data_IF_393132097490
#
_entry.id   IF_393132097490
#
_cell.length_a   1.000
_cell.length_b   1.000
_cell.length_c   1.000
_cell.angle_alpha   90.00
_cell.angle_beta   90.00
_cell.angle_gamma   90.00
#
_symmetry.space_group_name_H-M   'P 1'
#
loop_
_entity.id
_entity.type
_entity.pdbx_description
1 polymer ?
#
# COMPACT_ATOMS: atom_id res chain seq x y z
N UNK A 1 24.83 -110.94 -14.38
CA UNK A 1 25.56 -109.92 -13.09
C UNK A 1 26.61 -109.96 -12.68
N UNK A 2 27.49 -108.78 -13.29
CA UNK A 2 29.11 -108.44 -12.65
C UNK A 2 28.70 -107.02 -12.91
N UNK A 3 28.09 -106.15 -11.56
CA UNK A 3 28.28 -104.98 -11.36
C UNK A 3 29.82 -104.21 -10.91
N UNK A 4 30.47 -103.98 -12.38
CA UNK A 4 31.71 -103.09 -12.20
C UNK A 4 31.66 -101.95 -12.01
N UNK A 5 31.18 -101.81 -11.01
CA UNK A 5 31.89 -100.22 -9.92
C UNK A 5 32.34 -99.99 -10.24
N UNK A 6 33.00 -98.95 -11.17
CA UNK A 6 34.32 -98.79 -11.41
C UNK A 6 34.64 -97.53 -10.38
N UNK A 7 35.58 -97.88 -9.83
CA UNK A 7 36.02 -97.77 -8.22
C UNK A 7 36.83 -96.40 -9.14
N UNK A 8 36.42 -95.25 -8.63
CA UNK A 8 37.08 -93.93 -8.81
C UNK A 8 38.53 -93.73 -8.40
N UNK A 9 39.48 -94.13 -8.65
CA UNK A 9 40.82 -94.18 -8.45
C UNK A 9 41.24 -93.33 -7.05
N UNK A 10 41.42 -93.89 -6.23
CA UNK A 10 41.59 -92.70 -4.78
C UNK A 10 42.53 -90.96 -5.25
N UNK A 11 43.35 -91.37 -6.04
CA UNK A 11 44.12 -90.31 -6.66
C UNK A 11 42.86 -89.34 -7.52
N UNK A 12 42.27 -89.52 -7.97
CA UNK A 12 41.16 -88.67 -8.93
C UNK A 12 40.26 -87.88 -7.86
N UNK A 13 39.92 -88.63 -6.95
CA UNK A 13 38.82 -88.00 -5.76
C UNK A 13 39.82 -86.83 -5.20
N UNK A 14 41.25 -86.91 -5.06
CA UNK A 14 41.77 -85.96 -4.22
C UNK A 14 42.31 -84.66 -5.52
N UNK A 15 42.15 -85.09 -6.28
CA UNK A 15 42.26 -84.21 -7.35
C UNK A 15 41.16 -83.38 -8.01
N UNK A 16 40.06 -83.68 -7.73
CA UNK A 16 38.71 -83.19 -7.49
C UNK A 16 37.99 -82.38 -5.98
N UNK A 17 38.91 -82.78 -5.16
CA UNK A 17 38.64 -82.32 -4.09
C UNK A 17 39.75 -80.92 -3.91
N UNK A 18 40.74 -80.99 -4.48
CA UNK A 18 41.93 -80.27 -4.64
C UNK A 18 41.18 -78.96 -5.36
N UNK A 19 40.81 -79.42 -6.35
CA UNK A 19 39.84 -78.28 -7.37
C UNK A 19 38.97 -77.48 -6.86
N UNK A 20 37.73 -78.17 -6.23
CA UNK A 20 36.93 -77.54 -5.26
C UNK A 20 37.38 -76.69 -4.10
N UNK A 21 38.20 -76.75 -3.24
CA UNK A 21 38.85 -76.20 -2.19
C UNK A 21 39.34 -74.93 -2.91
N UNK A 22 39.94 -74.92 -3.84
CA UNK A 22 40.60 -73.52 -5.03
C UNK A 22 39.61 -72.82 -5.14
N UNK A 23 38.29 -73.95 -5.77
CA UNK A 23 37.31 -72.83 -6.34
C UNK A 23 36.63 -72.44 -5.32
N UNK A 24 36.80 -72.75 -4.14
CA UNK A 24 35.78 -72.09 -3.05
C UNK A 24 37.26 -71.27 -2.11
N UNK A 25 37.83 -71.41 -2.27
CA UNK A 25 38.98 -70.31 -2.34
C UNK A 25 38.75 -69.02 -2.99
N UNK A 26 38.81 -69.52 -4.26
CA UNK A 26 38.32 -68.14 -5.15
C UNK A 26 37.36 -67.43 -4.81
N UNK A 27 36.14 -68.11 -4.98
CA UNK A 27 34.72 -67.86 -4.26
C UNK A 27 35.27 -66.82 -2.50
N UNK A 28 35.89 -67.21 -2.11
CA UNK A 28 35.92 -66.76 -0.53
C UNK A 28 37.35 -65.31 -1.16
N UNK A 29 37.68 -65.79 -1.81
CA UNK A 29 38.91 -64.26 -2.29
C UNK A 29 38.13 -63.26 -2.73
N UNK A 30 37.08 -63.70 -3.22
CA UNK A 30 35.94 -62.04 -4.18
C UNK A 30 34.98 -61.35 -3.31
N UNK A 31 34.64 -62.61 -1.85
CA UNK A 31 33.37 -62.00 -1.11
C UNK A 31 34.17 -60.26 -0.66
N UNK A 32 35.54 -60.44 -0.30
CA UNK A 32 35.96 -59.29 0.36
C UNK A 32 35.98 -58.12 -0.01
N UNK A 33 36.14 -57.75 -1.57
CA UNK A 33 35.93 -56.81 -2.09
C UNK A 33 34.58 -56.54 -2.85
N UNK A 34 33.94 -57.43 -2.79
CA UNK A 34 32.25 -57.24 -3.19
C UNK A 34 31.69 -56.44 -1.78
N UNK A 35 32.20 -57.21 -0.58
CA UNK A 35 31.62 -56.48 0.66
C UNK A 35 32.32 -54.95 0.62
N UNK A 36 33.11 -54.47 0.37
CA UNK A 36 33.96 -53.31 0.81
C UNK A 36 33.15 -52.13 -0.69
N UNK A 37 32.46 -53.04 -1.69
CA UNK A 37 31.80 -51.94 -2.70
C UNK A 37 30.68 -51.48 -1.94
N UNK A 38 29.91 -53.04 -1.84
CA UNK A 38 28.71 -52.26 -1.37
C UNK A 38 28.96 -51.51 0.03
N UNK A 39 29.28 -51.76 0.78
CA UNK A 39 30.02 -51.21 1.70
C UNK A 39 30.09 -49.34 1.34
N UNK A 40 30.68 -49.14 0.85
CA UNK A 40 31.28 -47.77 0.43
C UNK A 40 30.34 -47.13 -0.94
N UNK A 41 29.54 -47.78 -1.62
CA UNK A 41 28.17 -47.23 -2.34
C UNK A 41 26.85 -47.20 -1.45
N UNK A 42 26.95 -47.47 0.08
CA UNK A 42 26.12 -47.39 0.82
C UNK A 42 26.58 -46.61 1.84
N UNK A 43 27.74 -46.26 2.05
CA UNK A 43 28.32 -44.75 2.63
C UNK A 43 28.27 -43.66 1.97
N UNK A 44 28.66 -43.78 0.92
CA UNK A 44 28.43 -42.48 -0.17
C UNK A 44 26.60 -42.21 -0.50
N UNK A 45 25.95 -42.99 -0.23
CA UNK A 45 24.57 -42.65 -0.76
C UNK A 45 24.11 -42.15 0.63
N UNK A 46 24.43 -43.13 2.30
CA UNK A 46 24.41 -42.02 3.29
C UNK A 46 24.91 -40.80 3.28
N UNK A 47 25.71 -40.38 2.93
CA UNK A 47 26.22 -38.95 3.16
C UNK A 47 25.55 -38.48 2.22
N UNK A 48 24.77 -38.64 1.24
CA UNK A 48 24.27 -37.78 -0.06
C UNK A 48 22.68 -37.62 0.52
N UNK A 49 22.20 -38.54 1.13
CA UNK A 49 20.89 -38.29 1.62
C UNK A 49 21.26 -38.01 3.39
N UNK A 50 22.16 -37.54 3.83
CA UNK A 50 22.39 -36.62 5.16
C UNK A 50 22.48 -35.50 4.63
N UNK A 51 23.45 -34.84 3.22
CA UNK A 51 23.12 -33.51 2.93
C UNK A 51 22.01 -33.30 2.57
N UNK A 52 21.07 -34.13 1.79
CA UNK A 52 19.84 -33.46 0.82
C UNK A 52 18.82 -33.06 2.65
N UNK A 53 19.03 -33.66 3.40
CA UNK A 53 17.75 -33.64 4.68
C UNK A 53 18.82 -32.38 5.41
N UNK A 54 19.99 -32.21 5.34
CA UNK A 54 20.93 -31.03 5.83
C UNK A 54 20.04 -29.86 5.47
N UNK A 55 20.05 -29.70 4.04
CA UNK A 55 20.04 -28.38 2.98
C UNK A 55 18.21 -28.48 3.14
N UNK A 56 17.54 -29.39 3.62
CA UNK A 56 16.13 -29.30 3.67
C UNK A 56 15.90 -28.68 5.32
N UNK A 57 16.51 -28.83 5.90
CA UNK A 57 16.44 -28.08 7.42
C UNK A 57 16.85 -27.07 7.34
N UNK A 58 18.22 -26.51 6.66
CA UNK A 58 18.86 -25.06 6.23
C UNK A 58 17.60 -24.08 5.55
N UNK A 59 16.55 -24.94 4.55
CA UNK A 59 16.12 -24.00 4.12
C UNK A 59 14.78 -23.81 4.41
N UNK A 60 14.57 -24.57 5.84
CA UNK A 60 13.07 -24.78 6.41
C UNK A 60 13.30 -24.04 7.68
N UNK A 61 14.65 -23.62 8.11
CA UNK A 61 14.93 -22.35 9.04
C UNK A 61 14.86 -21.50 8.33
N UNK A 62 15.57 -21.23 6.80
CA UNK A 62 15.44 -20.10 6.55
C UNK A 62 14.10 -18.96 5.92
N UNK A 63 12.84 -20.17 5.59
CA UNK A 63 11.74 -19.73 5.57
C UNK A 63 10.98 -19.40 6.95
N UNK A 64 11.14 -20.19 7.85
CA UNK A 64 10.54 -19.97 9.27
C UNK A 64 10.70 -18.52 9.96
N UNK A 65 12.41 -18.11 9.68
CA UNK A 65 13.24 -17.00 10.06
C UNK A 65 12.43 -15.62 9.43
N UNK A 66 12.28 -16.12 7.76
CA UNK A 66 11.40 -14.66 6.78
C UNK A 66 10.37 -14.98 7.21
N UNK A 67 9.23 -15.83 7.67
CA UNK A 67 7.47 -15.88 8.45
C UNK A 67 7.82 -14.99 9.18
N UNK A 68 8.22 -15.46 10.14
CA UNK A 68 8.81 -14.73 11.70
C UNK A 68 8.71 -13.07 11.53
N UNK A 69 10.24 -12.57 10.67
CA UNK A 69 10.54 -11.42 10.17
C UNK A 69 9.30 -10.36 9.16
N UNK A 70 8.46 -10.76 8.56
CA UNK A 70 7.06 -10.54 7.71
C UNK A 70 6.04 -10.74 8.57
N UNK A 71 6.10 -11.12 9.50
CA UNK A 71 4.61 -11.43 10.83
C UNK A 71 5.29 -10.33 11.84
N UNK A 72 6.27 -10.15 12.01
CA UNK A 72 6.60 -8.66 12.68
C UNK A 72 6.68 -7.57 12.08
N UNK A 73 6.91 -7.47 10.88
CA UNK A 73 6.54 -6.11 9.54
C UNK A 73 5.16 -5.79 9.93
N UNK A 74 4.43 -7.17 9.38
CA UNK A 74 3.19 -7.07 9.38
C UNK A 74 1.96 -6.66 10.27
N UNK A 75 2.55 -6.63 11.65
CA UNK A 75 2.42 -6.23 13.36
C UNK A 75 2.68 -5.17 13.33
N UNK A 76 3.69 -4.51 12.52
CA UNK A 76 3.88 -2.46 12.77
C UNK A 76 3.16 -2.21 12.39
N UNK A 77 1.95 -0.96 12.63
CA UNK A 77 1.27 -0.55 12.26
C UNK A 77 1.89 0.41 11.27
N UNK A 78 1.34 0.62 10.00
CA UNK A 78 1.59 1.57 9.02
C UNK A 78 1.12 3.01 9.09
N UNK A 79 0.18 3.23 10.02
CA UNK A 79 -0.29 4.25 10.64
C UNK A 79 -0.45 4.38 11.94
N UNK A 80 -0.06 5.14 12.59
CA UNK A 80 -0.68 5.25 14.30
C UNK A 80 -2.12 4.05 14.18
N UNK A 81 -2.14 3.24 14.60
CA UNK A 81 -3.45 2.71 15.07
C UNK A 81 -4.19 3.58 16.03
N UNK A 82 -3.71 4.28 16.85
CA UNK A 82 -4.61 5.14 17.61
C UNK A 82 -3.91 6.84 17.05
N UNK A 83 -4.91 7.95 16.61
CA UNK A 83 -4.97 9.04 17.08
C UNK A 83 -4.36 9.49 18.32
N UNK A 84 -3.09 10.12 18.12
CA UNK A 84 -2.50 10.75 19.39
C UNK A 84 -3.50 11.26 20.89
N UNK A 85 -5.05 10.26 20.85
CA UNK A 85 -5.90 11.01 21.45
C UNK A 85 -6.74 9.63 21.44
N UNK A 86 -6.88 9.06 22.97
CA UNK A 86 -7.72 7.80 23.21
C UNK A 86 -9.05 7.93 22.59
N UNK A 87 -9.46 6.98 22.49
CA UNK A 87 -11.04 6.42 21.07
C UNK A 87 -12.00 7.33 22.15
N UNK A 88 -12.35 7.00 23.65
CA UNK A 88 -13.15 7.89 24.50
C UNK A 88 -13.62 9.30 24.45
N UNK A 89 -12.20 9.83 23.97
CA UNK A 89 -11.82 11.50 23.80
C UNK A 89 -12.33 11.98 22.27
N UNK A 90 -12.21 10.95 21.52
CA UNK A 90 -12.60 11.59 20.17
C UNK A 90 -14.21 12.08 19.51
N UNK A 91 -15.30 12.02 20.65
CA UNK A 91 -16.59 12.61 20.81
C UNK A 91 -16.25 13.41 21.22
N UNK A 92 -15.58 13.98 22.10
CA UNK A 92 -15.21 15.47 22.77
C UNK A 92 -13.94 16.71 21.52
N UNK A 93 -13.41 15.73 21.75
CA UNK A 93 -12.73 16.63 20.07
C UNK A 93 -13.05 16.90 19.00
N UNK A 94 -14.29 15.48 18.31
CA UNK A 94 -14.87 16.07 17.38
C UNK A 94 -16.12 17.43 17.95
N UNK A 95 -16.48 17.70 19.04
CA UNK A 95 -17.34 18.72 19.37
C UNK A 95 -16.74 19.94 19.25
N UNK A 96 -15.87 19.77 20.12
CA UNK A 96 -14.91 21.25 20.15
C UNK A 96 -14.52 21.59 19.11
N UNK A 97 -13.62 20.98 18.20
CA UNK A 97 -13.38 21.21 17.27
C UNK A 97 -14.77 21.69 16.43
N UNK A 98 -15.89 21.36 16.21
CA UNK A 98 -17.38 21.73 15.26
C UNK A 98 -17.32 23.51 16.59
N UNK A 99 -17.23 23.75 17.83
CA UNK A 99 -17.97 24.55 18.59
C UNK A 99 -16.51 25.67 17.93
N UNK A 100 -15.29 25.33 17.88
CA UNK A 100 -14.23 26.28 17.56
C UNK A 100 -14.25 26.85 16.16
N UNK A 101 -14.93 26.04 15.12
CA UNK A 101 -15.04 26.80 13.50
C UNK A 101 -16.22 27.40 13.77
N UNK A 102 -17.35 27.16 14.50
CA UNK A 102 -18.72 28.02 14.47
C UNK A 102 -18.35 29.64 14.85
N UNK A 103 -17.46 28.92 16.04
CA UNK A 103 -17.10 30.57 16.74
C UNK A 103 -16.39 31.12 15.79
N UNK A 104 -15.33 30.58 15.04
CA UNK A 104 -14.55 31.48 14.19
C UNK A 104 -15.08 31.85 13.40
N UNK A 105 -16.60 31.72 12.59
CA UNK A 105 -17.24 31.66 11.40
C UNK A 105 -18.18 33.17 12.05
N UNK A 106 -18.66 33.01 12.97
CA UNK A 106 -19.52 33.68 13.87
C UNK A 106 -18.41 35.52 14.28
N UNK A 107 -17.28 34.90 14.75
CA UNK A 107 -16.49 36.26 14.77
C UNK A 107 -16.11 36.91 13.65
N UNK A 108 -15.45 36.27 12.26
CA UNK A 108 -15.18 36.68 11.33
C UNK A 108 -15.98 37.47 10.84
N UNK A 109 -17.40 37.16 10.95
CA UNK A 109 -18.90 37.59 10.24
C UNK A 109 -18.75 39.38 11.28
N UNK A 110 -18.86 39.01 12.12
CA UNK A 110 -18.72 40.31 13.58
C UNK A 110 -17.65 41.39 12.96
N UNK A 111 -16.33 40.64 13.03
CA UNK A 111 -15.62 41.86 12.60
C UNK A 111 -15.37 42.07 10.75
N UNK A 112 -16.35 41.62 10.20
CA UNK A 112 -16.78 42.23 8.36
C UNK A 112 -17.45 43.72 9.32
N UNK A 113 -18.62 43.30 9.93
CA UNK A 113 -19.93 43.97 10.49
C UNK A 113 -18.60 45.13 11.02
N UNK A 114 -18.16 45.38 12.05
CA UNK A 114 -17.18 46.34 12.67
C UNK A 114 -16.51 47.20 11.71
N UNK A 115 -15.87 46.23 10.37
CA UNK A 115 -14.55 46.70 9.65
C UNK A 115 -16.15 47.42 8.36
N UNK A 116 -17.36 47.13 8.35
CA UNK A 116 -18.21 47.83 7.20
C UNK A 116 -18.34 49.38 7.97
N UNK A 117 -18.81 49.21 9.58
CA UNK A 117 -18.76 50.76 9.65
C UNK A 117 -18.72 51.76 9.77
N UNK A 118 -17.17 51.82 9.51
CA UNK A 118 -16.57 53.60 8.91
C UNK A 118 -16.50 53.61 7.25
N UNK A 119 -17.16 52.75 6.93
CA UNK A 119 -17.32 52.93 5.37
C UNK A 119 -18.70 53.45 5.52
N UNK A 120 -19.36 53.30 6.01
CA UNK A 120 -20.96 53.89 5.77
C UNK A 120 -20.80 55.07 5.72
N UNK A 121 -20.66 56.02 6.75
CA UNK A 121 -19.96 57.96 5.87
C UNK A 121 -19.86 58.29 4.49
N UNK A 122 -18.68 57.11 4.13
CA UNK A 122 -18.11 57.47 3.10
C UNK A 122 -19.05 57.28 1.92
N UNK A 123 -19.45 56.20 2.02
CA UNK A 123 -20.74 55.33 1.15
C UNK A 123 -22.16 56.51 1.29
N UNK A 124 -22.19 57.23 2.31
CA UNK A 124 -23.34 57.87 2.81
C UNK A 124 -23.27 59.57 1.85
N UNK A 125 -21.92 59.92 2.02
CA UNK A 125 -21.56 60.94 1.57
C UNK A 125 -21.49 61.09 -0.21
N UNK A 126 -21.14 59.99 -0.51
CA UNK A 126 -21.59 59.56 -2.22
C UNK A 126 -22.97 59.91 -2.76
N UNK A 127 -23.65 59.10 -1.98
CA UNK A 127 -25.10 59.13 -2.00
C UNK A 127 -25.48 60.65 -2.11
N UNK A 128 -24.95 61.67 -1.03
CA UNK A 128 -25.44 62.64 -0.70
C UNK A 128 -25.12 63.79 -1.98
N UNK A 129 -24.09 63.24 -2.60
CA UNK A 129 -23.40 63.67 -3.92
C UNK A 129 -23.95 63.38 -4.96
N UNK A 130 -24.44 62.00 -4.93
CA UNK A 130 -25.11 61.77 -6.01
C UNK A 130 -26.99 62.23 -6.52
N UNK A 131 -27.20 62.31 -5.24
CA UNK A 131 -28.90 63.42 -4.92
C UNK A 131 -28.59 65.02 -5.38
N UNK A 132 -27.53 65.22 -4.50
CA UNK A 132 -27.29 66.95 -5.42
C UNK A 132 -27.21 67.04 -6.91
N UNK A 133 -26.31 65.99 -7.70
CA UNK A 133 -26.26 66.13 -8.99
C UNK A 133 -27.60 65.98 -9.26
N UNK A 134 -28.77 64.70 -9.20
CA UNK A 134 -29.78 64.48 -9.80
C UNK A 134 -30.77 65.40 -9.59
N UNK A 135 -31.06 66.43 -8.76
CA UNK A 135 -31.72 67.55 -8.10
C UNK A 135 -31.46 68.88 -9.52
N UNK A 136 -29.68 68.95 -9.21
CA UNK A 136 -29.40 69.64 -10.41
C UNK A 136 -30.06 69.74 -11.94
N UNK A 137 -29.74 68.08 -12.29
CA UNK A 137 -30.08 67.64 -13.31
C UNK A 137 -32.03 68.18 -13.57
N UNK A 138 -32.61 67.91 -12.86
CA UNK A 138 -33.93 67.90 -12.56
C UNK A 138 -34.56 69.59 -12.63
N UNK A 139 -33.41 70.22 -12.18
CA UNK A 139 -34.08 71.66 -12.07
C UNK A 139 -33.43 72.31 -13.65
N UNK A 140 -32.16 71.77 -14.29
CA UNK A 140 -32.21 72.22 -15.94
C UNK A 140 -33.38 71.34 -16.77
N UNK A 141 -33.99 70.32 -16.28
CA UNK A 141 -34.79 69.68 -17.37
C UNK A 141 -35.94 70.18 -17.69
N UNK A 142 -36.48 71.02 -15.70
CA UNK A 142 -37.69 71.24 -15.54
C UNK A 142 -37.59 72.72 -16.59
N UNK A 143 -36.37 73.12 -16.17
CA UNK A 143 -36.26 74.74 -17.53
C UNK A 143 -36.36 74.69 -18.65
N UNK A 144 -35.65 73.29 -19.10
CA UNK A 144 -35.33 73.20 -21.06
C UNK A 144 -37.04 73.02 -21.17
N UNK A 145 -37.72 72.53 -20.59
CA UNK A 145 -39.35 72.05 -20.58
C UNK A 145 -39.82 73.32 -20.71
N UNK A 146 -40.22 74.18 -19.75
CA UNK A 146 -40.66 75.34 -19.76
C UNK A 146 -40.06 76.46 -21.34
N UNK A 147 -38.63 76.24 -21.52
CA UNK A 147 -38.52 76.62 -23.01
C UNK A 147 -39.12 75.92 -23.57
N UNK A 148 -39.49 74.74 -24.09
CA UNK A 148 -39.49 74.43 -24.93
C UNK A 148 -41.71 74.81 -25.20
N UNK A 149 -41.86 74.75 -23.58
CA UNK A 149 -43.55 74.95 -24.15
C UNK A 149 -44.09 76.52 -24.31
N UNK A 150 -43.01 77.14 -24.19
CA UNK A 150 -42.95 78.62 -24.61
C UNK A 150 -42.58 79.15 -26.13
N UNK A 151 -41.48 78.26 -26.22
CA UNK A 151 -41.43 78.40 -28.23
C UNK A 151 -42.47 77.37 -28.84
N UNK A 152 -42.94 76.54 -28.01
CA UNK A 152 -44.26 75.83 -28.79
C UNK A 152 -45.37 76.81 -28.71
N UNK A 153 -46.11 77.91 -27.63
CA UNK A 153 -47.21 78.68 -27.90
C UNK A 153 -46.62 80.08 -28.97
N UNK A 154 -45.21 80.57 -28.94
CA UNK A 154 -45.07 81.20 -29.79
C UNK A 154 -45.27 80.59 -31.40
N UNK A 155 -45.00 79.38 -31.89
CA UNK A 155 -45.43 79.01 -33.01
C UNK A 155 -47.06 79.17 -33.58
N UNK A 156 -47.41 78.71 -32.19
CA UNK A 156 -49.11 78.98 -32.47
C UNK A 156 -49.43 79.92 -32.92
N UNK A 157 -48.97 81.10 -32.17
CA UNK A 157 -49.62 82.83 -32.39
C UNK A 157 -49.01 83.49 -34.20
N UNK A 158 -47.83 82.57 -34.56
CA UNK A 158 -47.12 83.14 -36.06
C UNK A 158 -47.60 82.34 -36.78
N UNK A 159 -48.71 81.12 -36.40
CA UNK A 159 -49.61 80.26 -37.76
C UNK A 159 -51.08 80.95 -37.85
N UNK A 160 -51.40 82.02 -37.24
CA UNK A 160 -52.94 82.49 -36.77
C UNK A 160 -52.95 83.20 -37.78
N UNK A 161 -51.66 84.19 -37.72
CA UNK A 161 -52.41 85.57 -39.27
C UNK A 161 -52.18 85.05 -40.45
#
# INVERSE_FOLDING_TARGET
TLDLTCKKNPCFVKFSEMEQIANIQAEINQVPPLLLSINFQRFIHGDQKCQIFQDMNRHLEAVLKEKRTLRQRLMKPRCQENLPIEAPFHKYVVELLTEAVTFIEKLESHLQTVRSIPQIPSVMKNMDTALTKTEVLVTELEELTEQILKWRELQKGVHSD
#
